data_IF_198598404922
#
_entry.id   IF_198598404922
#
_cell.length_a   1.000
_cell.length_b   1.000
_cell.length_c   1.000
_cell.angle_alpha   90.00
_cell.angle_beta   90.00
_cell.angle_gamma   90.00
#
_symmetry.space_group_name_H-M   'P 1'
#
loop_
_entity.id
_entity.type
_entity.pdbx_description
1 polymer ?
#
# COMPACT_ATOMS: atom_id res chain seq x y z
N UNK A 1 18.05 17.95 -5.12
CA UNK A 1 17.55 19.06 -6.21
C UNK A 1 15.64 18.85 -6.33
N UNK A 2 15.22 20.31 -5.74
CA UNK A 2 14.21 20.37 -5.80
C UNK A 2 13.36 21.39 -6.72
N UNK A 3 12.18 21.32 -6.93
CA UNK A 3 11.63 22.41 -8.09
C UNK A 3 10.06 22.19 -7.29
N UNK A 4 9.54 23.54 -7.75
CA UNK A 4 8.02 23.63 -7.35
C UNK A 4 7.10 24.43 -8.57
N UNK A 5 6.20 24.23 -8.84
CA UNK A 5 5.36 24.71 -10.08
C UNK A 5 4.20 25.94 -8.76
N UNK A 6 3.92 26.68 -9.30
CA UNK A 6 2.51 27.61 -8.67
C UNK A 6 1.76 27.59 -10.06
N UNK A 7 0.68 27.05 -9.82
CA UNK A 7 -0.23 27.03 -11.07
C UNK A 7 -1.70 27.82 -10.05
N UNK A 8 -2.57 28.37 -11.64
CA UNK A 8 -3.73 29.14 -11.28
C UNK A 8 -4.94 27.78 -10.81
N UNK A 9 -4.47 26.52 -11.84
CA UNK A 9 -5.58 25.06 -11.26
C UNK A 9 -5.39 24.07 -11.35
N UNK A 10 -5.74 22.98 -11.15
CA UNK A 10 -5.64 21.61 -11.74
C UNK A 10 -5.25 21.09 -12.76
N UNK A 11 -5.78 22.21 -13.86
CA UNK A 11 -5.37 22.20 -15.27
C UNK A 11 -4.32 22.09 -15.67
N UNK A 12 -3.64 23.56 -14.90
CA UNK A 12 -2.05 23.61 -14.96
C UNK A 12 -1.22 23.24 -14.45
N UNK A 13 -1.54 22.48 -13.21
CA UNK A 13 -0.88 22.00 -12.50
C UNK A 13 -0.57 20.63 -13.39
N UNK A 14 -1.52 20.23 -14.03
CA UNK A 14 -1.24 19.15 -14.56
C UNK A 14 -0.03 18.80 -16.27
N UNK A 15 -0.56 20.20 -16.45
CA UNK A 15 0.58 20.44 -17.67
C UNK A 15 1.90 20.51 -16.99
N UNK A 16 1.97 21.52 -15.97
CA UNK A 16 3.71 21.54 -15.28
C UNK A 16 4.00 20.18 -14.89
N UNK A 17 3.49 19.44 -13.98
CA UNK A 17 3.51 18.15 -13.85
C UNK A 17 4.35 17.06 -14.55
N UNK A 18 3.25 17.09 -16.04
CA UNK A 18 3.30 16.56 -17.29
C UNK A 18 5.42 16.82 -17.79
N UNK A 19 5.77 17.56 -17.97
CA UNK A 19 6.72 18.49 -18.41
C UNK A 19 7.75 18.08 -17.68
N UNK A 20 7.06 17.97 -16.05
CA UNK A 20 8.68 17.75 -15.19
C UNK A 20 9.14 16.39 -15.24
N UNK A 21 7.52 15.17 -15.43
CA UNK A 21 7.88 14.16 -15.44
C UNK A 21 8.82 13.62 -16.92
N UNK A 22 8.55 14.25 -18.04
CA UNK A 22 9.36 14.23 -19.51
C UNK A 22 10.74 14.40 -18.81
N UNK A 23 11.07 15.55 -18.02
CA UNK A 23 12.10 16.70 -17.78
C UNK A 23 12.89 15.42 -16.66
N UNK A 24 12.37 14.96 -16.21
CA UNK A 24 13.16 13.79 -15.21
C UNK A 24 13.59 12.73 -15.89
N UNK A 25 12.53 12.14 -16.51
CA UNK A 25 12.72 10.92 -17.99
C UNK A 25 14.38 10.82 -18.78
N UNK A 26 14.67 12.71 -19.40
CA UNK A 26 15.79 13.16 -19.95
C UNK A 26 16.50 12.97 -19.11
N UNK A 27 16.67 14.06 -18.04
CA UNK A 27 17.66 13.58 -16.82
C UNK A 27 18.43 12.36 -16.78
N UNK A 28 17.49 11.28 -16.29
CA UNK A 28 17.86 9.64 -15.72
C UNK A 28 18.50 9.13 -17.30
N UNK A 29 17.91 9.32 -18.83
CA UNK A 29 18.12 8.81 -19.40
C UNK A 29 19.58 9.29 -20.17
N UNK A 30 19.70 10.70 -19.93
CA UNK A 30 21.16 11.37 -20.15
C UNK A 30 22.35 11.23 -19.24
N UNK A 31 21.91 10.48 -17.74
CA UNK A 31 22.90 9.30 -17.08
C UNK A 31 23.41 8.63 -17.08
N UNK A 32 22.18 8.04 -18.23
CA UNK A 32 23.11 6.59 -18.60
C UNK A 32 21.87 5.63 -17.52
N UNK A 33 20.86 6.07 -17.05
CA UNK A 33 20.29 5.07 -15.88
C UNK A 33 18.67 4.75 -16.62
N UNK A 34 18.46 3.47 -16.67
CA UNK A 34 17.43 3.25 -16.52
C UNK A 34 16.33 2.88 -15.44
N UNK A 35 14.91 3.65 -15.15
CA UNK A 35 14.53 4.39 -14.61
C UNK A 35 13.35 3.44 -15.09
N UNK A 36 12.09 2.83 -13.99
CA UNK A 36 10.35 2.68 -13.93
C UNK A 36 9.98 3.86 -13.29
N UNK A 37 9.21 4.37 -14.11
CA UNK A 37 8.09 5.15 -13.27
C UNK A 37 7.10 4.37 -12.58
N UNK A 38 6.94 4.36 -11.24
CA UNK A 38 5.33 3.46 -10.40
C UNK A 38 4.60 4.71 -9.73
N UNK A 39 3.44 4.47 -9.69
CA UNK A 39 2.37 5.23 -8.97
C UNK A 39 2.89 4.66 -7.63
N UNK A 40 2.61 6.08 -6.59
CA UNK A 40 3.29 5.80 -5.40
C UNK A 40 2.79 6.53 -4.23
N UNK A 41 2.44 6.48 -3.05
CA UNK A 41 1.97 6.89 -1.64
C UNK A 41 2.24 8.30 -1.85
N UNK A 42 1.95 9.04 -1.54
CA UNK A 42 2.64 10.84 -1.35
C UNK A 42 3.16 10.99 0.14
N UNK A 43 2.50 10.59 1.09
CA UNK A 43 3.54 9.81 2.59
C UNK A 43 2.67 11.19 3.18
N UNK A 44 3.79 11.88 3.70
CA UNK A 44 3.97 12.85 5.03
C UNK A 44 4.09 14.09 4.24
N UNK A 45 4.59 14.41 2.42
CA UNK A 45 4.26 15.47 2.13
C UNK A 45 3.16 15.71 1.69
N UNK A 46 2.10 14.74 1.15
CA UNK A 46 0.59 15.32 1.20
C UNK A 46 0.71 15.54 -0.37
N UNK A 47 -0.76 15.41 -0.49
CA UNK A 47 -1.22 15.61 -1.89
C UNK A 47 -2.49 14.84 -2.69
N UNK A 48 -2.50 14.16 -3.73
CA UNK A 48 -3.35 13.67 -4.66
C UNK A 48 -2.45 12.26 -5.33
N UNK A 49 -2.04 12.55 -5.73
CA UNK A 49 -1.14 11.94 -6.94
C UNK A 49 0.24 12.31 -6.66
N UNK A 50 1.50 10.78 -6.74
CA UNK A 50 2.48 11.09 -6.84
C UNK A 50 2.90 9.65 -7.59
N UNK A 51 4.34 10.06 -8.47
CA UNK A 51 4.97 8.96 -9.06
C UNK A 51 6.71 9.33 -8.67
N UNK A 52 7.12 7.92 -8.34
CA UNK A 52 8.26 7.47 -8.23
C UNK A 52 9.20 6.97 -9.65
N UNK A 53 10.70 7.73 -9.55
CA UNK A 53 11.68 7.08 -10.59
C UNK A 53 12.54 6.28 -9.92
N UNK A 54 12.01 4.96 -10.13
CA UNK A 54 12.56 3.70 -9.47
C UNK A 54 13.86 2.90 -10.31
N UNK A 55 14.72 2.89 -9.83
CA UNK A 55 16.32 2.62 -10.36
C UNK A 55 15.97 0.63 -10.16
N UNK A 56 15.65 0.00 -10.70
CA UNK A 56 15.87 -1.41 -10.09
C UNK A 56 16.84 -1.87 -10.13
N UNK A 57 17.16 -2.61 -9.05
CA UNK A 57 18.30 -3.47 -8.12
C UNK A 57 18.30 -4.08 -6.86
N UNK A 58 19.09 -5.10 -7.08
CA UNK A 58 18.45 -6.19 -5.72
C UNK A 58 19.26 -5.50 -4.26
N UNK A 59 20.06 -4.28 -4.16
CA UNK A 59 20.50 -3.74 -3.19
C UNK A 59 19.87 -2.59 -2.63
N UNK A 60 18.48 -2.38 -3.52
CA UNK A 60 17.38 -1.76 -3.85
C UNK A 60 16.42 -1.93 -1.57
N UNK A 61 16.10 -0.36 -1.40
CA UNK A 61 15.60 -0.95 0.14
C UNK A 61 13.74 -0.12 -0.61
N UNK A 62 13.60 -0.07 -1.89
CA UNK A 62 11.99 -0.15 -1.91
C UNK A 62 11.80 -1.37 -2.93
N UNK A 63 10.71 -1.78 -2.16
CA UNK A 63 9.36 -2.66 -3.12
C UNK A 63 8.57 -2.14 -4.49
N UNK A 64 8.95 -2.32 -5.24
CA UNK A 64 7.99 -1.94 -6.60
C UNK A 64 7.06 -3.51 -6.83
N UNK A 65 6.08 -3.38 -7.53
CA UNK A 65 4.73 -4.17 -7.71
C UNK A 65 4.69 -3.53 -9.08
N UNK A 66 4.89 -4.29 -10.72
CA UNK A 66 4.89 -4.56 -11.66
C UNK A 66 4.11 -5.49 -12.39
N UNK A 67 3.01 -5.50 -13.50
CA UNK A 67 2.56 -6.67 -13.81
C UNK A 67 3.20 -6.73 -15.28
N UNK A 68 3.47 -8.15 -15.60
CA UNK A 68 4.15 -8.87 -16.75
C UNK A 68 3.38 -8.24 -17.83
N UNK A 69 2.34 -8.35 -17.74
CA UNK A 69 1.38 -8.28 -19.49
C UNK A 69 1.04 -6.46 -19.83
N UNK A 70 0.99 -5.41 -19.01
CA UNK A 70 0.74 -4.37 -19.03
C UNK A 70 1.79 -2.98 -18.50
N UNK A 71 1.34 -2.05 -18.63
CA UNK A 71 2.27 -0.77 -18.03
C UNK A 71 2.02 -0.46 -16.63
N UNK A 72 1.07 -1.75 -15.65
CA UNK A 72 0.81 -1.36 -14.48
C UNK A 72 2.12 -1.24 -13.47
N UNK A 73 2.43 -0.01 -12.47
CA UNK A 73 3.19 -0.12 -12.21
C UNK A 73 3.36 0.44 -10.98
N UNK A 74 3.37 0.03 -9.35
CA UNK A 74 3.16 1.07 -8.20
C UNK A 74 4.51 0.79 -7.49
N UNK A 75 4.31 1.30 -5.97
CA UNK A 75 5.23 0.62 -5.15
C UNK A 75 4.30 0.20 -4.07
N UNK A 76 5.17 -0.77 -3.60
CA UNK A 76 4.27 -1.48 -2.63
C UNK A 76 3.03 -1.06 -1.85
N UNK A 77 3.27 0.56 -1.11
CA UNK A 77 2.75 1.24 -0.25
C UNK A 77 0.71 1.45 -1.09
N UNK A 78 1.27 1.83 -2.45
CA UNK A 78 -0.10 2.06 -3.04
C UNK A 78 -0.53 0.86 -3.93
N UNK A 79 0.32 -0.01 -4.64
CA UNK A 79 -0.11 -0.95 -5.40
C UNK A 79 -1.78 -2.11 -4.95
N UNK A 80 -2.23 -2.04 -5.96
CA UNK A 80 -2.96 -2.77 -5.93
C UNK A 80 -3.41 -3.88 -6.57
N UNK A 81 -4.49 -4.79 -6.48
CA UNK A 81 -4.74 -5.89 -7.10
C UNK A 81 -5.67 -6.67 -7.58
N UNK A 82 -6.41 -7.18 -7.85
CA UNK A 82 -7.79 -7.74 -8.63
C UNK A 82 -7.76 -9.11 -7.50
N UNK A 83 -9.05 -9.04 -6.86
CA UNK A 83 -9.50 -10.35 -5.57
C UNK A 83 -10.42 -11.05 -6.30
N UNK A 84 -9.45 -12.24 -6.34
CA UNK A 84 -10.04 -13.29 -7.25
C UNK A 84 -11.23 -13.53 -6.03
N UNK A 85 -12.75 -13.77 -6.60
CA UNK A 85 -13.58 -14.60 -5.98
C UNK A 85 -13.26 -16.20 -5.39
N UNK A 86 -14.01 -16.42 -4.14
CA UNK A 86 -14.11 -18.16 -4.15
C UNK A 86 -15.15 -18.68 -5.16
N UNK A 87 -15.20 -20.37 -5.37
CA UNK A 87 -16.72 -20.37 -5.67
C UNK A 87 -17.55 -20.25 -4.87
N UNK A 88 -18.59 -19.54 -6.11
CA UNK A 88 -20.27 -19.43 -5.51
C UNK A 88 -20.34 -20.91 -4.86
N UNK A 89 -20.50 -20.70 -3.36
CA UNK A 89 -21.47 -22.13 -2.58
C UNK A 89 -22.40 -21.49 -1.61
N UNK A 90 -23.47 -22.45 -1.59
CA UNK A 90 -24.48 -21.74 -0.53
C UNK A 90 -23.81 -21.74 1.30
N UNK A 91 -24.69 -20.15 1.44
CA UNK A 91 -23.87 -19.81 2.96
C UNK A 91 -24.93 -20.98 3.77
N UNK A 92 -23.88 -21.23 4.23
CA UNK A 92 -24.21 -22.70 5.62
C UNK A 92 -24.53 -21.58 7.18
N UNK A 93 -25.18 -22.71 7.80
CA UNK A 93 -25.54 -22.01 8.90
C UNK A 93 -24.05 -22.08 9.85
N UNK A 94 -24.08 -20.92 10.94
CA UNK A 94 -22.30 -21.03 11.66
C UNK A 94 -22.29 -21.90 12.22
N UNK A 95 -20.87 -22.58 12.52
CA UNK A 95 -21.00 -23.55 13.77
C UNK A 95 -19.87 -23.19 14.35
N UNK A 96 -19.59 -23.53 15.99
CA UNK A 96 -18.59 -23.91 16.51
C UNK A 96 -17.71 -24.83 16.53
N UNK A 97 -16.44 -25.03 16.52
CA UNK A 97 -15.41 -26.01 16.27
C UNK A 97 -14.60 -25.62 17.57
N UNK A 98 -14.32 -27.34 18.07
CA UNK A 98 -13.01 -27.14 18.97
C UNK A 98 -11.78 -27.35 17.95
N UNK A 99 -10.56 -26.41 18.39
CA UNK A 99 -9.08 -25.72 17.62
C UNK A 99 -8.07 -26.19 18.74
N UNK A 100 -7.85 -26.57 19.45
CA UNK A 100 -6.62 -27.11 20.49
C UNK A 100 -5.51 -26.77 20.23
N UNK A 101 -4.85 -25.64 20.50
CA UNK A 101 -3.48 -24.96 20.50
C UNK A 101 -3.49 -24.47 18.94
N UNK A 102 -4.56 -24.48 18.37
CA UNK A 102 -4.61 -23.67 16.63
C UNK A 102 -4.25 -22.03 16.87
N UNK A 103 -3.21 -21.57 16.54
CA UNK A 103 -3.03 -19.87 16.72
C UNK A 103 -2.53 -19.56 14.97
N UNK A 104 -2.60 -19.62 14.44
CA UNK A 104 -1.71 -19.82 13.31
C UNK A 104 -2.65 -19.83 12.25
N UNK A 105 -2.81 -18.92 10.94
CA UNK A 105 -3.86 -19.15 9.93
C UNK A 105 -3.11 -20.65 8.95
N UNK A 106 -1.89 -20.59 8.79
CA UNK A 106 -1.72 -22.23 8.41
C UNK A 106 -1.90 -23.30 8.78
N UNK A 107 -1.87 -23.46 10.34
CA UNK A 107 -2.30 -24.29 11.36
C UNK A 107 -4.14 -24.69 11.41
N UNK A 108 -4.76 -23.30 11.35
CA UNK A 108 -6.05 -23.55 11.18
C UNK A 108 -6.64 -24.06 9.83
N UNK A 109 -6.06 -23.96 8.77
CA UNK A 109 -5.98 -23.97 6.95
C UNK A 109 -6.36 -25.56 7.35
N UNK A 110 -4.55 -26.35 8.40
CA UNK A 110 -4.89 -27.69 7.41
C UNK A 110 -5.32 -28.17 8.63
N UNK A 111 -5.49 -27.91 9.79
CA UNK A 111 -6.67 -28.54 10.67
C UNK A 111 -7.89 -28.99 10.38
N UNK A 112 -8.61 -27.44 9.29
CA UNK A 112 -9.78 -27.87 9.03
C UNK A 112 -9.74 -28.29 7.61
N UNK A 113 -9.03 -28.29 7.02
CA UNK A 113 -9.00 -29.36 5.59
C UNK A 113 -9.73 -28.00 4.46
N UNK A 114 -9.17 -27.17 4.56
CA UNK A 114 -9.30 -25.54 3.35
C UNK A 114 -8.29 -24.75 3.15
N UNK A 115 -7.92 -24.33 2.30
CA UNK A 115 -6.91 -23.75 1.60
C UNK A 115 -7.27 -22.16 2.39
N UNK A 116 -5.92 -21.33 2.70
CA UNK A 116 -5.83 -20.15 3.50
C UNK A 116 -6.57 -19.16 3.30
N UNK A 117 -7.64 -19.04 1.62
CA UNK A 117 -8.18 -18.27 1.23
C UNK A 117 -9.28 -18.64 1.58
N UNK A 118 -9.99 -19.62 2.17
CA UNK A 118 -11.22 -19.88 3.32
C UNK A 118 -10.88 -19.19 4.65
N UNK A 119 -10.10 -18.49 5.22
CA UNK A 119 -9.89 -18.05 6.90
C UNK A 119 -10.26 -16.61 6.39
N UNK A 120 -10.32 -16.40 7.68
CA UNK A 120 -10.31 -14.69 7.92
C UNK A 120 -9.20 -14.55 9.21
N UNK A 121 -8.46 -13.54 8.43
CA UNK A 121 -7.18 -13.22 9.76
C UNK A 121 -7.55 -11.93 10.44
N UNK A 122 -7.64 -12.42 11.38
CA UNK A 122 -7.58 -10.64 12.64
C UNK A 122 -6.30 -10.53 13.30
N UNK A 123 -6.10 -9.46 12.83
CA UNK A 123 -5.10 -8.55 13.07
C UNK A 123 -5.03 -7.39 14.54
N UNK A 124 -4.65 -6.88 14.92
CA UNK A 124 -4.55 -5.74 16.08
C UNK A 124 -3.75 -4.78 15.73
N UNK A 125 -3.96 -3.68 15.15
CA UNK A 125 -3.34 -2.29 15.66
C UNK A 125 -3.62 -1.96 16.57
N UNK A 126 -2.39 -0.51 17.12
CA UNK A 126 -2.65 0.41 17.63
C UNK A 126 -2.23 1.43 16.90
N UNK A 127 -3.60 2.60 16.83
CA UNK A 127 -3.70 3.92 16.15
C UNK A 127 -3.43 4.79 16.87
N UNK A 128 -2.83 6.02 17.03
CA UNK A 128 -3.28 6.28 18.09
C UNK A 128 -3.23 6.57 19.24
N UNK A 129 -2.85 5.31 19.94
CA UNK A 129 -3.09 4.71 21.46
C UNK A 129 -4.81 4.29 21.43
N UNK A 130 -5.42 3.82 20.18
CA UNK A 130 -6.87 3.23 20.20
C UNK A 130 -6.54 1.66 19.61
N UNK A 131 -6.99 0.47 20.11
CA UNK A 131 -6.69 -0.55 19.57
C UNK A 131 -7.75 -0.74 18.46
N UNK A 132 -7.37 -0.99 17.26
CA UNK A 132 -8.07 -0.84 15.81
C UNK A 132 -7.95 -2.59 15.84
N UNK A 133 -9.42 -2.74 15.19
CA UNK A 133 -9.78 -4.83 14.87
C UNK A 133 -9.50 -4.50 13.22
N UNK A 134 -8.49 -5.10 12.80
CA UNK A 134 -8.55 -5.43 11.59
C UNK A 134 -9.19 -7.05 11.03
N UNK A 135 -9.68 -7.30 9.97
CA UNK A 135 -10.18 -8.36 9.75
C UNK A 135 -10.02 -8.69 7.79
N UNK A 136 -8.99 -9.39 7.73
CA UNK A 136 -8.22 -9.40 6.33
C UNK A 136 -8.40 -11.10 5.62
N UNK A 137 -8.87 -11.63 4.18
CA UNK A 137 -9.16 -13.02 4.39
C UNK A 137 -7.60 -13.56 4.56
N UNK A 138 -7.22 -14.89 4.81
CA UNK A 138 -6.16 -15.62 5.61
C UNK A 138 -4.89 -15.64 4.57
N UNK A 139 -5.04 -15.59 3.60
CA UNK A 139 -4.11 -15.45 2.42
C UNK A 139 -3.22 -14.28 2.14
N UNK A 140 -4.30 -12.92 2.55
CA UNK A 140 -3.29 -11.56 2.22
C UNK A 140 -2.60 -11.05 3.81
N UNK A 141 -2.02 -10.58 3.49
CA UNK A 141 -0.74 -9.58 4.39
C UNK A 141 -1.59 -8.24 4.42
N UNK A 142 -1.79 -7.23 5.57
CA UNK A 142 -2.11 -6.07 5.87
C UNK A 142 -0.86 -5.41 5.37
N UNK A 143 -1.51 -4.34 4.52
CA UNK A 143 -0.74 -2.80 4.06
C UNK A 143 -0.93 -2.05 4.98
N UNK A 144 0.18 -1.49 5.98
CA UNK A 144 -0.25 -0.78 7.18
C UNK A 144 0.01 0.44 6.48
N UNK A 145 0.84 1.15 5.20
CA UNK A 145 0.85 2.45 4.59
C UNK A 145 -0.72 2.48 4.36
N UNK A 146 -1.13 1.83 3.55
CA UNK A 146 -2.96 1.82 3.39
C UNK A 146 -3.74 1.54 4.13
N UNK A 147 -3.80 1.10 5.12
CA UNK A 147 -4.07 1.04 6.90
C UNK A 147 -4.34 2.29 7.58
N UNK A 148 -3.00 3.15 7.06
CA UNK A 148 -2.80 4.26 8.35
C UNK A 148 -3.34 5.39 7.86
N UNK A 149 -3.51 5.67 5.78
CA UNK A 149 -4.05 6.74 5.37
C UNK A 149 -5.35 6.28 5.13
N UNK A 150 -5.91 5.16 5.31
CA UNK A 150 -7.34 4.95 5.41
C UNK A 150 -8.18 5.46 6.85
N UNK A 151 -7.23 5.61 8.28
CA UNK A 151 -7.58 5.77 9.29
C UNK A 151 -7.22 7.22 9.13
N UNK A 152 -6.52 7.93 9.08
CA UNK A 152 -5.93 9.32 8.99
C UNK A 152 -5.22 9.54 10.01
N UNK A 153 -4.75 8.25 10.71
CA UNK A 153 -3.56 8.58 11.96
C UNK A 153 -2.23 8.80 11.43
N UNK A 154 -2.04 9.37 13.01
CA UNK A 154 -0.09 9.65 12.93
C UNK A 154 0.45 8.61 13.07
N UNK A 155 -0.18 7.47 14.24
CA UNK A 155 1.19 6.46 14.61
C UNK A 155 0.17 5.57 14.46
N UNK A 156 0.93 4.24 13.92
CA UNK A 156 0.34 3.05 13.48
C UNK A 156 1.58 1.92 13.94
N UNK A 157 0.96 0.97 14.26
CA UNK A 157 1.88 -0.36 14.92
C UNK A 157 1.05 -1.24 15.29
N UNK A 158 1.63 -2.60 14.74
CA UNK A 158 0.57 -3.65 15.86
C UNK A 158 0.89 -3.73 17.44
N UNK A 159 -0.52 -4.14 17.72
CA UNK A 159 -1.03 -4.33 18.95
C UNK A 159 0.21 -5.48 19.63
N UNK A 160 0.66 -4.72 20.80
CA UNK A 160 1.63 -5.69 21.74
C UNK A 160 0.53 -7.12 22.04
N UNK A 161 0.77 -8.16 22.50
CA UNK A 161 -0.20 -8.95 23.45
C UNK A 161 0.06 -8.82 24.82
N UNK A 162 -0.03 -8.00 25.14
CA UNK A 162 -0.23 -7.24 26.66
C UNK A 162 -1.75 -6.44 26.35
N UNK A 163 -1.57 -5.48 25.23
CA UNK A 163 -2.87 -4.19 24.67
C UNK A 163 -3.50 -5.19 24.37
N UNK A 164 -3.94 -6.29 23.15
CA UNK A 164 -4.78 -7.13 22.62
C UNK A 164 -5.27 -8.01 23.64
N UNK A 165 -4.18 -8.51 25.33
CA UNK A 165 -4.79 -9.07 26.35
C UNK A 165 -5.55 -8.11 27.30
N UNK A 166 -5.52 -7.14 27.48
CA UNK A 166 -5.84 -6.20 28.15
C UNK A 166 -7.08 -5.41 27.91
N UNK A 167 -7.13 -5.56 26.45
CA UNK A 167 -8.44 -5.19 25.87
C UNK A 167 -9.63 -6.47 25.61
N UNK A 168 -9.44 -7.41 26.54
CA UNK A 168 -10.46 -8.51 26.28
C UNK A 168 -10.32 -9.28 25.06
N UNK A 169 -9.21 -9.03 24.22
CA UNK A 169 -9.14 -10.30 23.29
C UNK A 169 -8.71 -11.26 23.13
N UNK A 170 -8.46 -12.27 22.36
CA UNK A 170 -8.22 -13.59 22.56
C UNK A 170 -7.57 -13.93 21.50
N UNK A 171 -5.80 -13.41 21.34
CA UNK A 171 -4.79 -14.04 20.33
C UNK A 171 -5.12 -15.27 19.98
N UNK A 172 -5.08 -15.39 18.17
CA UNK A 172 -5.15 -16.64 17.75
C UNK A 172 -6.27 -17.24 17.84
N UNK A 173 -7.61 -16.78 18.62
CA UNK A 173 -8.73 -16.83 18.46
C UNK A 173 -9.92 -15.87 18.11
N UNK A 174 -9.42 -14.97 18.07
CA UNK A 174 -10.27 -13.61 17.87
C UNK A 174 -11.40 -13.59 16.38
N UNK A 175 -11.98 -13.32 16.88
CA UNK A 175 -13.11 -12.91 15.49
C UNK A 175 -13.75 -11.63 15.14
N UNK A 176 -14.07 -11.05 13.84
CA UNK A 176 -14.91 -9.88 14.00
C UNK A 176 -16.42 -10.31 14.66
N UNK A 177 -17.04 -11.94 14.15
CA UNK A 177 -18.21 -11.95 14.70
C UNK A 177 -18.53 -11.93 16.63
N UNK A 178 -19.50 -11.09 16.89
CA UNK A 178 -19.96 -10.64 18.00
C UNK A 178 -18.90 -9.92 18.82
N UNK A 179 -17.71 -9.47 18.33
CA UNK A 179 -16.82 -8.49 18.69
C UNK A 179 -18.00 -7.03 18.80
N UNK A 180 -17.30 -6.37 20.19
CA UNK A 180 -17.72 -4.95 20.66
C UNK A 180 -17.21 -3.87 21.17
N UNK A 181 -17.13 -3.06 21.00
CA UNK A 181 -16.08 -1.75 21.77
C UNK A 181 -14.76 -1.83 20.79
N UNK A 182 -14.70 -2.00 19.51
CA UNK A 182 -13.82 -1.79 18.97
C UNK A 182 -14.44 -1.11 18.04
N UNK A 183 -12.88 -0.24 17.14
CA UNK A 183 -13.44 -0.17 15.38
C UNK A 183 -12.95 -0.91 14.63
N UNK A 184 -13.82 -1.90 13.72
CA UNK A 184 -13.13 -2.93 12.89
C UNK A 184 -13.82 -2.11 11.65
N UNK A 185 -11.95 -2.39 11.01
CA UNK A 185 -11.47 -2.40 9.35
C UNK A 185 -11.53 -3.50 8.74
N UNK A 186 -12.43 -3.74 7.74
CA UNK A 186 -12.82 -4.75 6.77
C UNK A 186 -11.93 -4.96 5.32
N UNK A 187 -11.03 -5.56 5.12
CA UNK A 187 -10.80 -5.89 3.28
C UNK A 187 -12.09 -6.16 2.66
N UNK A 188 -12.15 -5.55 1.35
CA UNK A 188 -13.33 -5.98 0.55
C UNK A 188 -12.84 -7.30 0.03
N UNK A 189 -11.86 -8.18 0.19
CA UNK A 189 -11.63 -9.49 -0.21
C UNK A 189 -12.84 -10.74 0.70
N UNK A 190 -13.05 -10.16 1.86
CA UNK A 190 -14.30 -10.92 2.56
C UNK A 190 -15.83 -10.90 2.05
N UNK A 191 -15.76 -9.96 0.79
CA UNK A 191 -16.70 -9.91 0.30
C UNK A 191 -16.73 -11.13 -0.83
N UNK A 192 -15.49 -11.42 -1.20
CA UNK A 192 -15.43 -12.63 -2.38
C UNK A 192 -15.22 -14.20 -1.38
N UNK A 193 -14.84 -14.20 -0.29
CA UNK A 193 -15.27 -15.74 0.33
C UNK A 193 -16.71 -15.94 1.22
N UNK A 194 -16.62 -17.13 0.95
CA UNK A 194 -18.16 -17.87 1.14
C UNK A 194 -17.47 -18.69 2.27
N UNK A 195 -18.33 -18.94 3.04
CA UNK A 195 -18.28 -19.75 4.45
C UNK A 195 -16.74 -20.10 4.81
N UNK A 196 -16.42 -18.68 5.30
CA UNK A 196 -15.42 -18.50 5.76
C UNK A 196 -14.88 -19.81 7.34
N UNK A 197 -13.89 -19.76 7.63
CA UNK A 197 -13.38 -20.22 9.05
C UNK A 197 -12.67 -18.84 9.52
N UNK A 198 -13.07 -18.67 10.83
CA UNK A 198 -12.96 -17.45 11.85
C UNK A 198 -12.37 -17.65 13.23
N UNK A 199 -11.75 -17.14 14.19
CA UNK A 199 -11.54 -17.14 15.26
C UNK A 199 -13.23 -17.26 15.92
N UNK A 200 -13.12 -17.61 17.72
CA UNK A 200 -14.77 -17.93 18.39
C UNK A 200 -14.51 -16.64 19.30
N UNK A 201 -13.70 -16.09 19.42
CA UNK A 201 -13.30 -15.33 20.54
C UNK A 201 -13.59 -16.15 22.21
N UNK A 202 -13.01 -16.98 22.02
CA UNK A 202 -12.93 -18.29 22.70
C UNK A 202 -11.64 -19.14 22.44
N UNK A 203 -10.66 -19.23 23.48
CA UNK A 203 -9.44 -20.16 23.45
C UNK A 203 -9.73 -21.41 22.98
N UNK A 204 -8.94 -22.21 22.18
CA UNK A 204 -9.37 -23.24 21.44
C UNK A 204 -10.66 -23.53 20.52
N UNK A 205 -11.18 -22.06 20.03
CA UNK A 205 -12.23 -22.58 19.39
C UNK A 205 -12.24 -21.66 17.78
N UNK A 206 -12.60 -21.98 16.94
CA UNK A 206 -13.18 -21.65 15.92
C UNK A 206 -14.42 -21.25 15.54
N UNK A 207 -14.77 -20.50 14.23
CA UNK A 207 -16.05 -20.64 13.79
C UNK A 207 -16.08 -21.14 12.16
N UNK A 208 -17.04 -22.19 11.70
CA UNK A 208 -16.93 -22.21 10.22
C UNK A 208 -18.13 -21.44 9.86
N UNK A 209 -18.28 -21.28 8.82
CA UNK A 209 -19.19 -21.12 7.54
C UNK A 209 -19.70 -19.25 7.78
N UNK A 210 -19.15 -18.67 8.58
CA UNK A 210 -18.48 -17.27 8.47
C UNK A 210 -18.77 -16.76 6.98
N UNK A 211 -19.56 -15.46 6.68
CA UNK A 211 -19.93 -14.80 6.12
C UNK A 211 -19.91 -13.37 6.20
N UNK A 212 -19.43 -12.56 5.32
CA UNK A 212 -19.44 -11.26 5.53
C UNK A 212 -20.33 -10.89 4.27
N UNK A 213 -21.39 -9.78 4.89
CA UNK A 213 -21.88 -9.46 5.94
C UNK A 213 -22.83 -10.14 6.90
N UNK A 214 -23.09 -11.06 6.60
CA UNK A 214 -24.23 -11.63 7.12
C UNK A 214 -23.73 -11.54 9.03
N UNK A 215 -22.98 -12.23 9.41
CA UNK A 215 -22.60 -12.50 10.87
C UNK A 215 -21.75 -10.99 11.33
N UNK A 216 -21.51 -10.58 10.60
CA UNK A 216 -20.93 -9.42 11.29
C UNK A 216 -20.69 -8.20 10.27
N UNK A 217 -20.70 -7.02 10.35
CA UNK A 217 -20.43 -5.55 9.79
C UNK A 217 -18.89 -5.29 9.90
N UNK A 218 -18.44 -4.77 9.38
CA UNK A 218 -17.09 -3.15 9.99
C UNK A 218 -17.67 -2.05 9.50
N UNK A 219 -16.90 -0.85 10.46
CA UNK A 219 -17.13 0.43 10.56
C UNK A 219 -16.59 1.43 9.52
N UNK A 220 -15.44 0.20 8.48
CA UNK A 220 -15.02 0.72 7.25
C UNK A 220 -14.81 -0.33 6.26
N UNK A 221 -15.01 -0.34 5.35
CA UNK A 221 -14.67 -1.32 4.26
C UNK A 221 -13.62 -0.52 3.08
N UNK A 222 -12.49 -1.10 3.31
CA UNK A 222 -11.22 -0.44 2.39
C UNK A 222 -10.56 -1.40 2.12
N UNK A 223 -9.44 -1.17 0.97
CA UNK A 223 -8.25 -2.47 0.41
C UNK A 223 -7.68 -1.54 1.34
N UNK A 224 -6.97 -2.53 2.13
CA UNK A 224 -5.79 -2.73 2.96
C UNK A 224 -4.94 -3.80 2.97
N UNK A 225 -4.85 -4.41 1.55
CA UNK A 225 -4.44 -5.54 1.60
C UNK A 225 -3.21 -5.28 0.89
N UNK A 226 -1.68 -6.26 1.06
CA UNK A 226 -0.72 -6.00 0.42
C UNK A 226 -0.71 -6.86 -0.83
N UNK A 227 -0.32 -5.75 -1.99
CA UNK A 227 -0.08 -6.52 -3.92
C UNK A 227 1.32 -7.39 -3.44
N UNK A 228 1.05 -8.59 -3.99
CA UNK A 228 2.26 -9.50 -3.77
C UNK A 228 2.74 -10.32 -5.04
N UNK A 229 3.92 -10.84 -5.42
CA UNK A 229 3.82 -11.71 -6.69
C UNK A 229 3.40 -12.69 -6.80
N UNK A 230 2.45 -12.67 -7.44
CA UNK A 230 1.19 -13.60 -8.21
C UNK A 230 -0.04 -13.22 -8.03
N UNK A 231 -0.67 -12.29 -7.08
CA UNK A 231 -1.15 -11.61 -7.72
C UNK A 231 -1.76 -11.24 -8.90
N UNK A 232 -3.46 -11.05 -9.17
CA UNK A 232 -3.67 -10.67 -10.22
C UNK A 232 -3.24 -9.09 -10.44
N UNK A 233 -3.35 -8.72 -11.77
CA UNK A 233 -3.27 -7.07 -12.32
C UNK A 233 -4.36 -6.31 -12.31
N UNK A 234 -4.67 -5.29 -11.50
CA UNK A 234 -6.78 -4.67 -11.55
C UNK A 234 -6.88 -4.06 -12.71
N UNK A 235 -5.55 -4.27 -13.51
CA UNK A 235 -6.24 -3.76 -15.14
C UNK A 235 -6.40 -4.64 -16.30
N UNK A 236 -5.42 -5.26 -16.46
CA UNK A 236 -5.50 -6.65 -17.33
C UNK A 236 -5.51 -7.89 -17.05
N UNK A 237 -5.31 -8.17 -15.74
CA UNK A 237 -5.78 -9.61 -15.07
C UNK A 237 -4.23 -10.64 -14.98
N UNK A 238 -3.47 -9.83 -15.89
CA UNK A 238 -2.09 -10.16 -15.84
C UNK A 238 -0.91 -10.67 -14.50
N UNK A 239 -0.19 -11.12 -14.52
CA UNK A 239 0.06 -11.61 -12.96
C UNK A 239 1.53 -10.26 -12.38
N UNK A 240 1.21 -10.33 -11.46
CA UNK A 240 2.32 -9.11 -10.64
C UNK A 240 3.69 -10.14 -10.43
N UNK A 241 4.70 -9.13 -10.33
CA UNK A 241 6.03 -9.18 -9.95
C UNK A 241 6.38 -8.17 -9.34
N UNK A 242 7.43 -8.62 -8.07
CA UNK A 242 8.04 -7.54 -7.52
C UNK A 242 9.42 -7.50 -7.82
N UNK A 243 9.88 -6.42 -7.59
CA UNK A 243 11.11 -6.51 -7.46
C UNK A 243 12.09 -5.35 -6.45
N UNK A 244 13.06 -5.23 -6.16
CA UNK A 244 13.66 -4.05 -5.48
C UNK A 244 14.23 -3.04 -6.21
N UNK A 245 14.54 -2.06 -5.29
CA UNK A 245 14.50 -0.55 -6.01
C UNK A 245 14.59 0.37 -5.09
N UNK A 246 15.67 1.42 -5.87
CA UNK A 246 16.17 2.47 -5.48
C UNK A 246 15.20 3.78 -5.73
N UNK A 247 14.33 4.99 -4.94
CA UNK A 247 14.16 5.73 -5.51
C UNK A 247 14.55 6.79 -5.68
N UNK A 248 15.28 7.76 -7.03
CA UNK A 248 15.86 8.59 -7.42
C UNK A 248 15.57 10.00 -7.70
N UNK A 249 13.75 9.81 -7.61
CA UNK A 249 13.45 11.13 -8.11
C UNK A 249 11.57 10.57 -7.90
N UNK A 250 11.23 12.01 -7.10
CA UNK A 250 9.61 11.81 -6.54
C UNK A 250 9.11 13.14 -7.41
N UNK A 251 8.27 13.21 -7.89
CA UNK A 251 7.46 14.03 -8.43
C UNK A 251 5.56 13.97 -7.85
N UNK A 252 5.34 15.08 -7.55
CA UNK A 252 3.93 15.46 -6.53
C UNK A 252 2.80 16.32 -7.23
N UNK A 253 1.73 15.67 -7.57
CA UNK A 253 0.58 17.02 -7.04
C UNK A 253 -0.03 17.43 -6.24
N UNK A 254 0.87 18.70 -5.43
CA UNK A 254 0.10 19.19 -4.07
C UNK A 254 -1.13 19.37 -3.93
N UNK A 255 -1.34 20.20 -4.84
CA UNK A 255 -3.33 21.09 -4.91
C UNK A 255 -2.76 22.23 -4.21
N UNK A 256 -4.09 22.56 -3.42
CA UNK A 256 -3.90 23.77 -2.58
C UNK A 256 -3.48 23.24 -0.78
N UNK A 257 -2.93 22.28 -0.73
CA UNK A 257 -2.89 22.00 0.66
C UNK A 257 -1.88 22.22 1.12
N UNK A 258 -0.51 23.15 0.81
CA UNK A 258 0.30 24.21 1.61
C UNK A 258 -0.23 25.48 1.15
N UNK A 259 -0.49 25.92 0.06
CA UNK A 259 -1.14 27.30 -0.23
C UNK A 259 -2.45 27.46 1.00
N UNK A 260 -3.13 26.31 0.99
CA UNK A 260 -4.42 26.89 2.25
C UNK A 260 -3.60 27.03 3.47
N UNK A 261 -2.62 25.82 4.18
CA UNK A 261 -1.97 25.84 5.53
C UNK A 261 -1.09 27.43 5.64
N UNK A 262 -0.96 27.56 4.33
CA UNK A 262 0.23 28.82 4.47
C UNK A 262 -0.55 30.23 4.49
N UNK A 263 -1.54 30.75 3.98
CA UNK A 263 -2.66 31.47 3.14
C UNK A 263 -2.27 32.17 2.03
N UNK A 264 -1.80 31.39 1.29
CA UNK A 264 -0.41 31.41 0.23
C UNK A 264 -1.86 31.60 -0.66
N UNK A 265 -1.98 33.26 -2.03
CA UNK A 265 -3.02 32.86 -2.76
C UNK A 265 -2.35 33.95 -3.72
N UNK A 266 -3.21 34.03 -4.64
CA UNK A 266 -2.67 35.61 -6.01
C UNK A 266 -4.31 36.20 -6.24
N UNK A 267 -3.94 37.04 -6.88
CA UNK A 267 -4.91 37.84 -7.53
C UNK A 267 -5.24 37.59 -8.91
N UNK A 268 -6.50 36.99 -9.48
CA UNK A 268 -6.57 36.35 -10.68
C UNK A 268 -7.14 37.54 -11.38
N UNK A 269 -7.40 37.73 -12.98
CA UNK A 269 -7.62 38.47 -13.80
C UNK A 269 -9.05 39.15 -13.47
N UNK A 270 -10.15 38.14 -12.97
CA UNK A 270 -11.12 38.73 -12.27
C UNK A 270 -11.20 39.64 -10.98
N UNK A 271 -10.01 40.00 -10.68
CA UNK A 271 -9.72 40.62 -9.47
C UNK A 271 -10.29 39.22 -7.89
N UNK A 272 -10.43 38.08 -8.38
CA UNK A 272 -10.90 37.53 -7.02
C UNK A 272 -9.00 36.64 -6.56
N UNK A 273 -9.25 37.05 -4.98
CA UNK A 273 -7.82 35.82 -4.94
C UNK A 273 -8.15 34.46 -4.81
N UNK A 274 -7.19 33.52 -5.19
CA UNK A 274 -7.83 32.38 -5.77
C UNK A 274 -6.59 31.57 -4.89
N UNK A 275 -6.44 30.37 -4.30
CA UNK A 275 -5.62 29.44 -3.46
C UNK A 275 -4.58 29.45 -4.57
N UNK A 276 -3.46 29.39 -4.32
CA UNK A 276 -1.97 29.06 -5.17
C UNK A 276 -2.22 26.92 -5.64
N UNK A 277 -2.22 26.79 -6.78
CA UNK A 277 -2.10 24.59 -6.79
C UNK A 277 -0.56 24.95 -7.28
N UNK A 278 -0.35 23.76 -6.46
CA UNK A 278 1.12 23.49 -6.22
C UNK A 278 1.48 22.20 -6.29
N UNK A 279 2.69 22.11 -7.12
CA UNK A 279 3.59 20.89 -7.26
C UNK A 279 4.76 20.78 -6.83
N UNK A 280 5.33 19.47 -6.11
CA UNK A 280 6.29 19.48 -5.89
C UNK A 280 7.35 18.29 -6.65
N UNK A 281 8.78 18.82 -6.81
CA UNK A 281 9.42 17.60 -7.73
C UNK A 281 11.02 17.45 -7.48
N UNK A 282 11.29 16.60 -6.71
CA UNK A 282 12.50 16.08 -6.20
C UNK A 282 13.25 15.16 -6.90
N UNK A 283 14.82 15.40 -6.97
CA UNK A 283 16.14 14.66 -7.65
C UNK A 283 16.58 14.72 -6.45
N UNK A 284 17.36 13.28 -6.05
CA UNK A 284 18.31 13.13 -5.23
C UNK A 284 19.43 12.64 -6.04
N UNK A 285 20.41 13.50 -6.12
CA UNK A 285 21.72 13.83 -6.46
C UNK A 285 22.49 12.78 -6.08
N UNK A 286 22.39 12.61 -5.09
CA UNK A 286 23.34 11.53 -4.46
C UNK A 286 23.37 10.34 -5.12
N UNK A 287 21.76 9.77 -5.20
CA UNK A 287 20.69 8.71 -5.47
C UNK A 287 21.46 8.36 -6.75
N UNK A 288 21.35 9.27 -7.86
CA UNK A 288 21.59 9.27 -9.47
C UNK A 288 23.13 8.30 -9.24
N UNK A 289 23.96 8.95 -8.90
CA UNK A 289 25.47 8.56 -8.57
C UNK A 289 25.24 7.17 -7.93
N UNK A 290 24.69 6.64 -6.75
CA UNK A 290 24.84 5.51 -5.90
C UNK A 290 24.44 4.80 -7.30
N UNK A 291 22.96 4.74 -7.88
CA UNK A 291 21.99 4.16 -8.66
C UNK A 291 23.34 3.90 -9.52
N UNK A 292 23.96 4.35 -10.47
CA UNK A 292 25.16 4.41 -11.78
C UNK A 292 25.84 4.00 -11.38
N UNK A 293 26.16 3.56 -10.21
CA UNK A 293 27.31 2.29 -9.64
C UNK A 293 26.82 1.48 -9.56
N UNK A 294 25.51 1.10 -9.09
CA UNK A 294 25.07 -0.26 -9.09
C UNK A 294 24.91 -0.49 -9.96
N UNK A 295 24.11 -0.30 -10.97
CA UNK A 295 23.42 -0.30 -12.08
C UNK A 295 24.76 -1.02 -13.19
N UNK A 296 25.98 -0.23 -13.33
CA UNK A 296 27.05 -0.61 -14.33
C UNK A 296 27.83 -1.07 -13.78
N UNK A 297 28.66 -1.05 -12.47
CA UNK A 297 29.76 -1.54 -11.81
C UNK A 297 29.82 -3.34 -12.04
N UNK A 298 30.77 -4.00 -12.16
CA UNK A 298 31.12 -5.33 -12.42
C UNK A 298 32.33 -5.44 -11.90
N UNK A 299 32.59 -6.66 -11.36
CA UNK A 299 33.69 -7.70 -10.36
C UNK A 299 34.98 -6.55 -10.41
N UNK A 300 35.20 -5.93 -11.59
CA UNK A 300 36.31 -4.92 -11.66
C UNK A 300 36.47 -4.27 -10.95
N UNK A 301 35.25 -3.21 -10.30
CA UNK A 301 35.64 -2.47 -10.24
C UNK A 301 33.88 -1.49 -10.73
N UNK A 302 34.39 0.01 -9.98
CA UNK A 302 33.09 0.99 -10.57
C UNK A 302 33.43 1.26 -12.48
N UNK A 303 32.01 1.66 -12.84
CA UNK A 303 31.56 1.89 -14.05
C UNK A 303 30.96 3.00 -14.19
N UNK A 304 31.14 4.00 -14.72
CA UNK A 304 30.35 5.10 -15.19
C UNK A 304 30.06 5.21 -16.24
N UNK A 305 28.77 5.31 -16.24
CA UNK A 305 28.10 5.90 -17.70
C UNK A 305 28.93 7.23 -18.22
N UNK A 306 29.67 6.92 -19.42
CA UNK A 306 29.85 7.89 -20.17
C UNK A 306 29.77 9.33 -19.81
N UNK A 307 28.73 9.72 -19.86
CA UNK A 307 27.74 11.13 -19.80
C UNK A 307 28.30 11.62 -18.67
N UNK A 308 28.69 10.92 -17.17
CA UNK A 308 28.58 11.40 -16.53
C UNK A 308 29.92 10.69 -15.69
N UNK A 309 31.04 10.22 -16.42
CA UNK A 309 32.37 10.22 -16.03
C UNK A 309 33.05 11.24 -15.86
N UNK A 310 33.93 11.70 -15.06
CA UNK A 310 34.60 12.75 -14.25
C UNK A 310 35.81 12.75 -16.18
N UNK A 311 36.01 11.60 -15.84
CA UNK A 311 37.52 11.40 -16.99
C UNK A 311 36.50 10.56 -18.17
N UNK A 312 37.65 10.96 -19.28
CA UNK A 312 37.12 9.84 -20.92
C UNK A 312 38.11 9.04 -20.74
#
# INVERSE_FOLDING_TARGET
MDAYSFDTNEAGLSISYDKMVESYKKTFERCGIKTVIVDADSGAIGGKDSKEFILITESGEDTIVLCDSCDYAANDEKAEFERVSNPLESQQAMEHVETPGIKTIDELSDFMGVGTHKTIKAVFYSADDEIIFVAIRGDLEVNEVKLKNALKVSDLRLATPEEVSDAGLVSGSASPVGVEGFRLIADPSLRFGYNLVAGANKEGYHLKHVNFPRDFTSDIEIDIALAEKGHQCPICGGSLETYRGIEIGHVFKLGTSYSESLDASYSDTDGVNKRIVMGCYGIGIGRILAGAIEQLSDEKGIVFPRNISPYD
#
